data_IF_910866371574
#
_entry.id   IF_910866371574
#
_cell.length_a   1.000
_cell.length_b   1.000
_cell.length_c   1.000
_cell.angle_alpha   90.00
_cell.angle_beta   90.00
_cell.angle_gamma   90.00
#
_symmetry.space_group_name_H-M   'P 1'
#
loop_
_entity.id
_entity.type
_entity.pdbx_description
1 polymer ?
#
# COMPACT_ATOMS: atom_id res chain seq x y z
N UNK A 1 -27.52 7.25 67.65
CA UNK A 1 -27.19 7.78 66.71
C UNK A 1 -26.33 7.46 65.95
N UNK A 2 -27.12 8.21 64.20
CA UNK A 2 -26.58 7.47 62.99
C UNK A 2 -25.41 8.24 62.26
N UNK A 3 -24.62 8.40 61.65
CA UNK A 3 -24.71 6.86 60.40
C UNK A 3 -23.53 5.83 59.79
N UNK A 4 -23.60 4.84 59.74
CA UNK A 4 -22.84 4.14 58.60
C UNK A 4 -22.36 5.05 56.98
N UNK A 5 -21.77 4.84 56.65
CA UNK A 5 -21.25 4.69 54.89
C UNK A 5 -20.55 3.59 54.59
N UNK A 6 -20.86 2.68 54.16
CA UNK A 6 -21.41 2.42 52.84
C UNK A 6 -20.36 2.35 51.51
N UNK A 7 -19.86 1.10 51.66
CA UNK A 7 -19.21 0.73 50.44
C UNK A 7 -19.49 0.56 49.30
N UNK A 8 -19.75 1.28 48.12
CA UNK A 8 -20.91 0.45 47.41
C UNK A 8 -19.95 -0.14 46.27
N UNK A 9 -20.05 -1.13 46.44
CA UNK A 9 -20.20 -2.88 45.28
C UNK A 9 -20.59 -1.50 43.98
N UNK A 10 -20.12 -2.00 42.98
CA UNK A 10 -21.09 -2.10 41.62
C UNK A 10 -20.80 -2.91 40.84
N UNK A 11 -21.84 -4.09 40.57
CA UNK A 11 -21.89 -5.27 40.08
C UNK A 11 -21.56 -5.02 38.60
N UNK A 12 -20.47 -6.19 37.81
CA UNK A 12 -20.72 -6.66 36.53
C UNK A 12 -22.01 -6.65 35.91
N UNK A 13 -21.42 -5.98 34.57
CA UNK A 13 -22.74 -6.02 33.51
C UNK A 13 -21.94 -6.02 32.24
N UNK A 14 -22.18 -7.86 31.98
CA UNK A 14 -21.10 -7.40 30.01
C UNK A 14 -22.32 -7.29 29.48
N UNK A 15 -22.13 -6.24 28.50
CA UNK A 15 -22.62 -6.04 27.49
C UNK A 15 -22.46 -6.82 26.66
N UNK A 16 -23.75 -7.48 25.77
CA UNK A 16 -23.24 -8.55 24.58
C UNK A 16 -22.79 -8.04 23.30
N UNK A 17 -22.34 -8.94 22.55
CA UNK A 17 -20.83 -9.15 21.52
C UNK A 17 -22.14 -9.29 20.57
N UNK A 18 -22.37 -7.98 19.73
CA UNK A 18 -23.76 -8.15 18.64
C UNK A 18 -22.35 -8.81 17.14
N UNK A 19 -22.97 -9.79 17.08
CA UNK A 19 -21.70 -10.46 15.74
C UNK A 19 -22.16 -9.57 14.46
N UNK A 20 -21.33 -9.34 14.11
CA UNK A 20 -21.84 -8.69 12.47
C UNK A 20 -21.56 -10.11 11.70
N UNK A 21 -22.48 -10.01 10.61
CA UNK A 21 -21.93 -11.02 9.26
C UNK A 21 -21.52 -10.78 8.55
N UNK A 22 -20.06 -11.03 8.03
CA UNK A 22 -19.15 -11.20 6.96
C UNK A 22 -20.20 -11.11 5.73
N UNK A 23 -20.63 -10.36 5.13
CA UNK A 23 -21.35 -10.54 3.51
C UNK A 23 -20.40 -10.79 2.78
N UNK A 24 -19.71 -12.02 2.20
CA UNK A 24 -18.63 -11.83 1.43
C UNK A 24 -19.75 -12.17 -0.15
N UNK A 25 -19.75 -10.74 -0.79
CA UNK A 25 -19.93 -10.71 -2.23
C UNK A 25 -19.47 -11.07 -3.25
N UNK A 26 -19.48 -12.51 -3.80
CA UNK A 26 -18.54 -12.70 -4.94
C UNK A 26 -18.62 -11.99 -6.32
N UNK A 27 -17.76 -11.08 -6.70
CA UNK A 27 -17.68 -10.66 -8.16
C UNK A 27 -18.13 -11.41 -9.04
N UNK A 28 -19.09 -11.88 -9.82
CA UNK A 28 -19.51 -12.73 -11.01
C UNK A 28 -18.74 -11.52 -12.17
N UNK A 29 -17.93 -12.47 -13.04
CA UNK A 29 -17.06 -12.52 -14.05
C UNK A 29 -18.45 -11.98 -15.47
N UNK A 30 -18.29 -10.93 -15.98
CA UNK A 30 -19.11 -10.20 -17.32
C UNK A 30 -18.89 -10.76 -18.40
N UNK A 31 -19.48 -11.72 -19.22
CA UNK A 31 -19.01 -11.92 -20.11
C UNK A 31 -19.17 -10.71 -21.47
N UNK A 32 -18.16 -11.05 -22.37
CA UNK A 32 -18.59 -9.90 -23.22
C UNK A 32 -18.97 -10.67 -24.75
N UNK A 33 -20.27 -10.21 -25.25
CA UNK A 33 -20.92 -10.67 -26.42
C UNK A 33 -20.73 -9.52 -27.49
N UNK A 34 -20.46 -10.20 -28.34
CA UNK A 34 -19.65 -9.90 -29.62
C UNK A 34 -21.03 -9.17 -30.33
N UNK A 35 -20.55 -8.14 -31.29
CA UNK A 35 -21.02 -6.58 -32.20
C UNK A 35 -21.72 -8.04 -33.44
N UNK A 36 -23.07 -8.16 -33.66
CA UNK A 36 -23.51 -8.68 -34.80
C UNK A 36 -23.97 -7.53 -35.87
N UNK A 37 -23.58 -6.82 -37.03
CA UNK A 37 -24.29 -6.24 -37.82
C UNK A 37 -25.81 -6.09 -38.13
N UNK A 38 -26.40 -5.39 -38.52
CA UNK A 38 -27.38 -5.24 -39.73
C UNK A 38 -27.65 -3.91 -40.48
N UNK A 39 -27.77 -4.39 -41.76
CA UNK A 39 -27.62 -3.11 -42.67
C UNK A 39 -29.56 -2.46 -42.76
N UNK A 40 -29.55 -1.22 -43.45
CA UNK A 40 -30.63 -1.06 -43.83
C UNK A 40 -30.34 0.37 -44.87
N UNK A 41 -30.90 0.36 -45.70
CA UNK A 41 -30.79 1.85 -46.92
C UNK A 41 -32.13 1.96 -47.03
N UNK A 42 -32.12 3.59 -47.51
CA UNK A 42 -33.01 4.46 -47.56
C UNK A 42 -32.85 5.77 -47.68
N UNK A 43 -32.43 6.60 -48.54
CA UNK A 43 -33.18 7.11 -50.10
C UNK A 43 -33.76 8.55 -49.65
N UNK A 44 -32.56 9.73 -50.56
CA UNK A 44 -32.60 10.68 -51.00
C UNK A 44 -34.20 11.69 -50.72
N UNK A 45 -33.31 13.18 -50.25
CA UNK A 45 -33.98 14.08 -51.32
C UNK A 45 -33.50 15.46 -50.99
N UNK A 46 -33.32 15.62 -52.23
CA UNK A 46 -32.55 17.14 -52.86
C UNK A 46 -33.75 18.54 -52.23
N UNK A 47 -33.23 19.41 -51.54
CA UNK A 47 -34.01 21.07 -51.98
C UNK A 47 -32.81 21.96 -51.57
N UNK A 48 -33.15 23.24 -52.63
CA UNK A 48 -32.17 24.03 -53.04
C UNK A 48 -32.57 24.87 -51.59
N UNK A 49 -31.37 25.97 -51.61
CA UNK A 49 -31.47 27.86 -50.85
C UNK A 49 -30.63 28.10 -50.59
N UNK A 50 -29.63 28.85 -50.82
CA UNK A 50 -29.18 30.44 -50.24
C UNK A 50 -28.58 30.23 -48.92
N UNK A 51 -27.05 30.98 -49.34
CA UNK A 51 -26.24 31.38 -48.35
C UNK A 51 -26.93 32.52 -47.58
N UNK A 52 -26.67 32.53 -45.93
CA UNK A 52 -26.12 33.95 -45.38
C UNK A 52 -25.60 33.43 -44.06
N UNK A 53 -24.65 34.80 -43.28
CA UNK A 53 -23.79 34.27 -42.29
C UNK A 53 -24.25 33.80 -40.87
N UNK A 54 -23.85 32.40 -40.79
CA UNK A 54 -23.14 32.23 -39.50
C UNK A 54 -22.19 31.29 -39.45
N UNK A 55 -21.09 31.50 -39.05
CA UNK A 55 -19.88 30.75 -38.61
C UNK A 55 -20.39 29.56 -37.61
N UNK A 56 -20.93 28.65 -37.70
CA UNK A 56 -20.62 27.56 -37.02
C UNK A 56 -19.64 26.72 -37.55
N UNK A 57 -18.47 26.77 -36.66
CA UNK A 57 -17.37 25.61 -36.51
C UNK A 57 -18.14 24.16 -36.44
N UNK A 58 -18.34 23.48 -37.71
CA UNK A 58 -18.75 22.31 -37.80
C UNK A 58 -17.52 21.89 -38.06
N UNK A 59 -17.15 20.99 -37.34
CA UNK A 59 -16.06 19.62 -37.16
C UNK A 59 -15.97 19.01 -38.15
N UNK A 60 -15.18 19.13 -38.92
CA UNK A 60 -15.42 18.37 -40.30
C UNK A 60 -14.34 17.21 -39.29
N UNK A 61 -14.99 16.26 -39.83
CA UNK A 61 -14.19 14.77 -38.96
C UNK A 61 -13.84 14.48 -40.20
N UNK A 62 -12.82 14.58 -40.48
CA UNK A 62 -11.31 14.00 -41.61
C UNK A 62 -11.36 12.57 -41.17
N UNK A 63 -12.81 11.77 -41.92
CA UNK A 63 -12.17 9.97 -41.93
C UNK A 63 -11.27 10.30 -42.91
N UNK A 64 -10.00 10.14 -41.67
CA UNK A 64 -8.92 9.29 -42.56
C UNK A 64 -9.48 7.72 -42.24
N UNK A 65 -9.75 7.52 -43.71
CA UNK A 65 -9.62 6.36 -44.25
C UNK A 65 -7.86 6.09 -44.76
N UNK A 66 -7.63 6.15 -43.51
CA UNK A 66 -5.89 5.33 -43.58
C UNK A 66 -6.07 4.11 -44.15
N UNK A 67 -6.05 3.55 -45.42
CA UNK A 67 -5.44 2.50 -45.90
C UNK A 67 -4.66 1.74 -44.95
N UNK A 68 -4.73 0.99 -43.88
CA UNK A 68 -4.04 -0.01 -42.88
C UNK A 68 -3.65 -0.75 -44.10
N UNK A 69 -2.33 -0.24 -44.41
CA UNK A 69 -1.71 -1.36 -45.24
C UNK A 69 -1.44 -2.36 -44.21
N UNK A 70 -1.57 -3.64 -44.21
CA UNK A 70 -1.41 -4.54 -43.70
C UNK A 70 0.18 -5.23 -43.40
N UNK A 71 0.67 -4.24 -42.70
CA UNK A 71 1.84 -4.05 -41.86
C UNK A 71 1.39 -5.38 -40.82
N UNK A 72 1.35 -6.24 -41.09
CA UNK A 72 1.52 -7.61 -40.16
C UNK A 72 2.25 -7.23 -39.03
N UNK A 73 1.95 -7.17 -37.57
CA UNK A 73 2.65 -6.73 -37.11
C UNK A 73 3.91 -7.74 -36.78
N UNK A 74 5.06 -7.59 -37.02
CA UNK A 74 6.31 -7.69 -37.29
C UNK A 74 7.18 -8.58 -35.76
N UNK A 75 6.14 -7.64 -34.33
CA UNK A 75 6.30 -8.30 -33.53
C UNK A 75 5.84 -9.78 -33.45
N UNK A 76 6.36 -10.88 -33.87
CA UNK A 76 6.31 -12.08 -33.21
C UNK A 76 6.60 -12.36 -32.41
N UNK A 77 6.37 -13.25 -31.31
CA UNK A 77 6.03 -13.46 -29.81
C UNK A 77 7.55 -13.99 -29.88
N UNK A 78 8.31 -13.16 -29.06
CA UNK A 78 9.12 -13.21 -28.83
C UNK A 78 9.32 -14.69 -27.66
N UNK A 79 8.41 -15.24 -27.59
CA UNK A 79 8.38 -16.25 -26.33
C UNK A 79 8.92 -16.41 -25.09
N UNK A 80 8.53 -15.19 -24.65
CA UNK A 80 9.05 -14.26 -22.93
C UNK A 80 7.86 -14.38 -22.36
N UNK A 81 6.87 -14.36 -23.23
CA UNK A 81 5.13 -14.33 -22.05
C UNK A 81 4.42 -16.33 -22.10
N UNK A 82 4.38 -16.04 -20.95
CA UNK A 82 3.60 -17.07 -20.61
C UNK A 82 1.82 -17.19 -21.47
N UNK A 83 2.00 -18.09 -22.00
CA UNK A 83 0.15 -17.60 -22.66
C UNK A 83 -0.94 -18.50 -22.35
N UNK A 84 -0.54 -19.37 -21.30
CA UNK A 84 -1.05 -19.97 -20.26
C UNK A 84 -1.52 -19.24 -18.85
N UNK A 85 -2.38 -19.52 -18.22
CA UNK A 85 -3.47 -18.78 -16.97
C UNK A 85 -2.29 -18.92 -16.16
N UNK A 86 -1.48 -17.54 -15.19
CA UNK A 86 -0.61 -17.82 -14.59
C UNK A 86 -0.86 -18.96 -13.35
N UNK A 87 -0.01 -19.98 -13.53
CA UNK A 87 0.18 -21.21 -12.49
C UNK A 87 -0.07 -20.53 -10.87
N UNK A 88 -0.77 -21.16 -10.71
CA UNK A 88 -1.10 -20.99 -9.18
C UNK A 88 0.13 -21.66 -8.68
N UNK A 89 0.47 -20.45 -7.59
CA UNK A 89 1.91 -21.54 -6.74
C UNK A 89 1.31 -21.86 -5.95
N UNK A 90 1.94 -23.65 -5.64
CA UNK A 90 1.75 -24.74 -4.72
C UNK A 90 2.85 -24.77 -4.05
N UNK A 91 2.70 -24.96 -2.52
CA UNK A 91 4.34 -25.49 -2.13
C UNK A 91 4.20 -27.03 -1.70
N UNK A 92 5.00 -27.48 -2.53
CA UNK A 92 5.15 -28.99 -2.52
C UNK A 92 6.27 -29.73 -1.11
N UNK A 93 6.61 -29.25 -0.22
CA UNK A 93 7.47 -29.26 0.80
C UNK A 93 5.98 -29.35 2.06
N UNK A 94 5.94 -30.39 3.03
CA UNK A 94 5.29 -30.07 4.06
C UNK A 94 5.49 -28.71 4.98
N UNK A 95 5.88 -27.71 4.54
CA UNK A 95 5.89 -26.52 5.30
C UNK A 95 4.08 -25.63 6.02
N UNK A 96 3.63 -26.63 5.75
CA UNK A 96 1.90 -25.97 6.86
C UNK A 96 2.54 -26.22 7.88
N UNK A 97 1.52 -25.31 8.96
CA UNK A 97 1.36 -26.07 10.61
C UNK A 97 0.84 -27.01 10.22
N UNK A 98 1.14 -28.03 11.01
CA UNK A 98 0.15 -29.64 10.91
C UNK A 98 -1.46 -29.86 11.90
N UNK A 99 -1.36 -28.83 12.53
CA UNK A 99 -2.84 -28.60 13.38
C UNK A 99 -3.28 -27.60 12.35
N UNK A 100 -2.95 -26.63 11.50
CA UNK A 100 -3.94 -25.51 11.38
C UNK A 100 -3.57 -25.24 9.73
N UNK A 101 -3.19 -26.49 8.93
CA UNK A 101 -3.05 -26.80 7.85
C UNK A 101 -2.53 -25.30 6.92
N UNK A 102 -1.90 -24.37 7.48
CA UNK A 102 -1.85 -23.09 7.16
C UNK A 102 -0.58 -22.73 8.25
N UNK A 103 0.63 -21.94 7.65
CA UNK A 103 1.67 -21.33 8.53
C UNK A 103 0.41 -20.18 9.29
N UNK A 104 0.71 -19.53 11.03
CA UNK A 104 -0.36 -19.26 11.56
C UNK A 104 0.12 -17.78 11.53
N UNK A 105 0.93 -17.11 11.01
CA UNK A 105 0.94 -15.90 10.16
C UNK A 105 0.07 -15.65 9.46
N UNK A 106 -0.37 -16.59 8.38
CA UNK A 106 -1.43 -16.41 7.44
C UNK A 106 -2.64 -16.35 7.97
N UNK A 107 -3.18 -16.66 9.24
CA UNK A 107 -4.55 -16.94 9.76
C UNK A 107 -4.57 -15.87 10.45
N UNK A 108 -3.58 -15.90 11.42
CA UNK A 108 -3.54 -14.38 12.43
C UNK A 108 -2.92 -13.19 12.25
N UNK A 109 -2.82 -12.74 11.31
CA UNK A 109 -2.34 -11.36 10.62
C UNK A 109 -0.88 -11.16 10.47
N UNK A 110 -0.41 -10.03 10.70
CA UNK A 110 0.60 -9.72 10.60
C UNK A 110 1.92 -10.12 11.70
N UNK A 111 2.25 -11.58 11.90
CA UNK A 111 3.14 -11.80 12.84
C UNK A 111 4.85 -10.89 12.96
N UNK A 112 4.67 -10.71 14.51
CA UNK A 112 5.97 -9.76 15.01
C UNK A 112 6.94 -10.86 16.01
N UNK A 113 7.72 -10.74 15.82
CA UNK A 113 9.03 -11.77 16.65
C UNK A 113 9.08 -11.08 17.65
N UNK A 114 8.99 -11.78 18.80
CA UNK A 114 9.67 -10.91 19.80
C UNK A 114 10.84 -11.60 19.88
N UNK A 115 11.54 -10.79 19.80
CA UNK A 115 13.16 -11.20 19.65
C UNK A 115 14.25 -10.09 21.24
N UNK A 116 13.47 -9.81 22.26
CA UNK A 116 14.28 -9.19 23.17
C UNK A 116 14.30 -7.60 22.99
N UNK A 117 14.66 -6.57 24.16
CA UNK A 117 15.27 -5.39 23.92
C UNK A 117 16.12 -5.13 22.88
N UNK A 118 17.35 -5.76 23.19
CA UNK A 118 18.49 -6.07 22.01
C UNK A 118 18.53 -6.54 20.77
N UNK A 119 17.39 -7.51 20.48
CA UNK A 119 17.26 -7.52 19.16
C UNK A 119 16.12 -6.90 18.16
N UNK A 120 15.82 -5.65 19.28
CA UNK A 120 14.53 -4.66 19.06
C UNK A 120 15.42 -3.75 18.53
N UNK A 121 16.53 -3.10 19.37
CA UNK A 121 17.46 -2.38 18.30
C UNK A 121 18.12 -2.59 17.04
N UNK A 122 18.54 -4.14 17.12
CA UNK A 122 19.26 -4.34 15.65
C UNK A 122 18.42 -4.48 14.88
N UNK A 123 16.90 -4.83 15.24
CA UNK A 123 15.83 -5.37 14.10
C UNK A 123 15.61 -3.66 13.62
N UNK A 124 15.37 -2.39 14.36
CA UNK A 124 15.38 -1.04 13.98
C UNK A 124 16.53 -0.84 13.26
N UNK A 125 17.87 -1.10 13.18
CA UNK A 125 19.11 -0.26 12.94
C UNK A 125 18.76 -1.06 11.50
N UNK A 126 18.12 -2.41 11.11
CA UNK A 126 18.23 -2.86 10.20
C UNK A 126 17.41 -2.72 9.04
N UNK A 127 15.90 -2.21 9.57
CA UNK A 127 15.09 -1.52 8.71
C UNK A 127 15.14 -0.26 8.56
N UNK A 128 16.07 0.46 9.53
CA UNK A 128 16.89 2.10 9.08
C UNK A 128 17.30 2.02 7.62
N UNK A 129 18.09 1.16 7.86
CA UNK A 129 18.65 0.85 6.56
C UNK A 129 18.38 0.60 5.54
N UNK A 130 17.53 -0.28 5.68
CA UNK A 130 16.55 -1.39 4.78
C UNK A 130 15.34 0.19 3.68
N UNK A 131 14.92 1.40 4.88
CA UNK A 131 14.64 1.94 4.25
C UNK A 131 15.39 3.10 3.57
N UNK A 132 16.79 3.43 3.86
CA UNK A 132 17.45 4.40 3.17
C UNK A 132 18.05 3.81 1.77
N UNK A 133 17.79 2.57 1.71
CA UNK A 133 17.69 1.44 0.54
C UNK A 133 16.59 1.81 -0.28
N UNK A 134 15.81 2.25 -0.38
CA UNK A 134 14.42 2.87 -1.17
C UNK A 134 15.05 4.22 -2.02
N UNK A 135 16.01 4.59 -2.13
CA UNK A 135 16.37 6.17 -2.58
C UNK A 135 15.82 5.54 -4.06
N UNK A 136 16.53 4.12 -4.81
CA UNK A 136 16.22 4.37 -6.49
C UNK A 136 14.71 4.27 -6.40
N UNK A 137 13.53 3.80 -5.35
CA UNK A 137 12.67 3.29 -5.59
C UNK A 137 11.52 4.89 -5.60
N UNK A 138 11.93 5.71 -5.21
CA UNK A 138 11.56 7.25 -5.49
C UNK A 138 11.39 8.00 -6.60
N UNK A 139 11.01 6.94 -7.42
CA UNK A 139 10.87 7.36 -8.93
C UNK A 139 9.35 7.70 -8.65
N UNK A 140 8.57 8.52 -10.03
CA UNK A 140 7.52 9.18 -10.54
C UNK A 140 6.44 7.89 -10.56
N UNK A 141 6.77 6.63 -10.84
CA UNK A 141 6.05 5.51 -11.49
C UNK A 141 6.18 4.70 -10.80
N UNK A 142 7.34 4.71 -9.62
CA UNK A 142 7.03 3.45 -8.28
C UNK A 142 7.18 3.84 -6.79
N UNK A 143 6.28 5.05 -6.73
CA UNK A 143 5.94 5.86 -5.90
C UNK A 143 4.97 4.58 -4.58
N UNK A 144 4.01 4.13 -5.75
CA UNK A 144 3.39 2.64 -4.91
C UNK A 144 4.27 1.36 -4.18
N UNK A 145 5.38 1.50 -4.59
CA UNK A 145 6.35 0.58 -4.01
C UNK A 145 7.08 1.25 -2.58
N UNK A 146 7.19 2.56 -2.85
CA UNK A 146 7.39 3.01 -1.77
C UNK A 146 6.61 2.86 -0.88
N UNK A 147 5.66 3.80 -0.89
CA UNK A 147 4.49 3.15 -0.13
C UNK A 147 4.32 1.64 0.83
N UNK A 148 3.98 0.64 -0.04
CA UNK A 148 4.44 -0.28 0.68
C UNK A 148 5.48 -0.69 1.60
N UNK A 149 6.49 -0.60 0.70
CA UNK A 149 7.82 -1.02 1.65
C UNK A 149 7.93 -0.18 2.82
N UNK A 150 7.33 1.30 2.93
CA UNK A 150 7.38 1.63 3.70
C UNK A 150 6.64 1.35 5.31
N UNK A 151 5.49 0.98 4.47
CA UNK A 151 4.44 0.45 5.55
C UNK A 151 5.05 -0.94 6.34
N UNK A 152 5.49 -1.43 5.65
CA UNK A 152 6.07 -2.60 5.89
C UNK A 152 7.00 -2.83 7.04
N UNK A 153 8.27 -1.59 6.63
CA UNK A 153 9.12 -1.70 7.91
C UNK A 153 9.06 -0.94 8.78
N UNK A 154 8.35 0.18 8.59
CA UNK A 154 7.18 1.66 9.71
C UNK A 154 7.12 0.47 10.62
N UNK A 155 6.09 -0.70 10.36
CA UNK A 155 5.27 -1.12 11.19
C UNK A 155 5.87 -1.90 12.38
N UNK A 156 7.01 -2.42 11.38
CA UNK A 156 7.82 -3.40 12.73
C UNK A 156 8.68 -2.86 13.78
N UNK A 157 9.02 -1.09 13.40
CA UNK A 157 9.99 -0.57 13.79
C UNK A 157 9.04 0.57 14.84
N UNK A 158 7.65 0.20 14.32
CA UNK A 158 6.77 1.28 15.56
C UNK A 158 7.03 0.30 17.25
N UNK A 159 6.72 -0.97 16.73
CA UNK A 159 6.72 -2.26 18.11
C UNK A 159 8.18 -2.03 19.05
N UNK A 160 8.71 -2.16 18.12
CA UNK A 160 10.40 -2.51 18.11
C UNK A 160 10.65 -1.05 18.85
N UNK A 161 10.48 0.07 18.60
CA UNK A 161 10.65 1.90 19.25
C UNK A 161 9.69 1.20 20.24
N UNK A 162 8.21 1.29 20.96
CA UNK A 162 8.66 1.10 22.23
C UNK A 162 8.56 -0.13 22.93
N UNK A 163 9.19 -1.10 22.68
CA UNK A 163 10.21 -2.13 23.31
C UNK A 163 11.27 -1.28 24.11
N UNK A 164 12.10 -1.08 22.87
CA UNK A 164 13.03 -0.56 23.13
C UNK A 164 13.16 0.52 23.97
N UNK A 165 12.28 1.72 23.88
CA UNK A 165 11.56 3.25 25.12
C UNK A 165 11.25 2.57 25.62
N UNK A 166 10.91 1.19 26.20
CA UNK A 166 10.35 0.65 27.51
C UNK A 166 11.52 0.05 28.10
N UNK A 167 12.20 -0.04 27.87
CA UNK A 167 13.31 -1.05 28.65
C UNK A 167 14.63 -0.23 28.91
N UNK A 168 14.79 1.69 28.38
CA UNK A 168 15.66 2.39 28.86
C UNK A 168 15.23 3.05 30.07
N UNK A 169 16.92 3.73 30.57
CA UNK A 169 16.84 4.53 31.67
C UNK A 169 15.51 5.87 31.50
N UNK A 170 14.94 5.94 32.55
CA UNK A 170 14.24 7.50 32.23
C UNK A 170 14.87 8.70 31.47
N UNK A 171 16.06 8.90 31.83
CA UNK A 171 16.70 10.66 31.33
C UNK A 171 16.78 10.06 29.80
N UNK A 172 17.04 9.04 29.17
CA UNK A 172 17.40 8.91 27.71
C UNK A 172 15.72 8.49 27.38
N UNK A 173 14.89 8.12 27.79
CA UNK A 173 14.08 7.71 27.36
C UNK A 173 12.78 8.74 26.70
N UNK A 174 12.85 10.18 27.03
CA UNK A 174 11.98 11.50 25.97
C UNK A 174 13.01 11.50 24.77
N UNK A 175 14.28 11.54 25.10
CA UNK A 175 15.08 12.00 23.79
C UNK A 175 14.36 10.98 22.18
N UNK A 176 15.03 9.70 23.08
CA UNK A 176 14.14 8.65 22.07
C UNK A 176 13.07 8.70 21.83
N UNK A 177 12.15 8.94 22.40
CA UNK A 177 11.00 9.06 22.28
C UNK A 177 10.52 9.95 21.07
N UNK A 178 11.08 11.51 21.31
CA UNK A 178 11.06 12.51 20.24
C UNK A 178 11.63 12.50 18.96
N UNK A 179 12.79 11.46 19.16
CA UNK A 179 13.67 11.28 18.15
C UNK A 179 12.35 9.89 17.12
N UNK A 180 11.64 9.20 17.87
CA UNK A 180 10.84 8.23 17.03
C UNK A 180 9.44 8.88 16.52
N UNK A 181 8.66 9.81 17.75
CA UNK A 181 7.99 10.37 16.32
C UNK A 181 8.37 11.36 15.71
N UNK A 182 9.48 11.69 15.49
CA UNK A 182 10.22 12.96 14.38
C UNK A 182 9.94 11.96 13.32
N UNK A 183 10.40 10.93 13.43
CA UNK A 183 10.57 9.94 12.25
C UNK A 183 9.60 9.34 11.56
N UNK A 184 8.57 9.24 12.64
CA UNK A 184 7.08 8.59 11.85
C UNK A 184 6.35 9.68 11.39
N UNK A 185 6.16 11.10 12.16
CA UNK A 185 5.52 12.06 11.29
C UNK A 185 5.73 12.09 10.48
N UNK A 186 7.03 11.98 9.72
CA UNK A 186 7.97 12.36 8.21
C UNK A 186 7.71 10.66 7.62
N UNK A 187 7.50 10.32 8.26
CA UNK A 187 7.53 8.70 7.29
C UNK A 187 5.65 8.85 6.89
N UNK A 188 4.98 9.59 7.99
CA UNK A 188 3.46 9.81 7.41
C UNK A 188 3.52 10.37 6.55
N UNK A 189 4.16 11.54 6.54
CA UNK A 189 4.26 12.57 5.42
C UNK A 189 4.68 11.67 3.59
N UNK A 190 5.41 11.18 4.01
CA UNK A 190 6.13 10.27 2.86
C UNK A 190 5.03 9.63 2.58
N UNK A 191 4.42 8.86 3.10
CA UNK A 191 3.34 7.71 2.87
C UNK A 191 2.14 8.66 1.72
N UNK A 192 1.25 9.61 3.02
CA UNK A 192 0.29 10.53 2.11
C UNK A 192 0.97 11.05 0.60
N UNK A 193 2.35 11.89 0.44
CA UNK A 193 2.68 12.51 -0.62
C UNK A 193 2.98 11.35 -1.56
N UNK A 194 2.84 9.92 -1.50
CA UNK A 194 3.11 8.65 -2.26
C UNK A 194 1.82 8.06 -2.54
N UNK A 195 0.78 8.07 -1.44
CA UNK A 195 -0.64 8.52 -1.71
C UNK A 195 -1.39 8.97 -2.96
N UNK A 196 -0.66 10.39 -2.64
CA UNK A 196 -1.62 11.38 -3.75
C UNK A 196 -0.15 11.35 -5.35
N UNK A 197 0.11 10.62 -5.27
CA UNK A 197 1.70 10.59 -6.01
C UNK A 197 2.49 11.73 -6.22
N UNK A 198 1.90 12.41 -5.31
CA UNK A 198 3.09 13.97 -5.54
C UNK A 198 4.30 13.43 -5.61
N UNK A 199 4.88 13.42 -6.51
CA UNK A 199 6.52 12.77 -6.52
C UNK A 199 7.34 13.92 -5.38
N UNK A 200 7.60 15.40 -6.38
CA UNK A 200 8.39 16.34 -5.72
C UNK A 200 8.14 16.80 -3.76
N UNK A 201 7.10 16.41 -3.65
CA UNK A 201 6.48 16.12 -1.81
C UNK A 201 7.37 15.08 -1.48
N UNK A 202 6.75 13.78 -1.85
CA UNK A 202 7.88 12.52 -1.71
C UNK A 202 9.04 12.63 -1.92
N UNK A 203 9.59 13.02 -2.57
CA UNK A 203 10.94 12.95 -2.88
C UNK A 203 12.05 13.93 -2.08
N UNK A 204 11.24 15.31 -1.60
CA UNK A 204 11.17 16.07 -0.11
C UNK A 204 11.06 15.55 0.94
N UNK A 205 10.28 14.71 1.32
CA UNK A 205 9.67 14.07 2.64
C UNK A 205 11.02 13.32 2.32
N UNK A 206 11.07 11.80 1.53
CA UNK A 206 12.33 10.90 1.60
C UNK A 206 13.67 11.56 2.23
N UNK A 207 14.20 12.61 1.46
CA UNK A 207 15.43 13.32 1.74
C UNK A 207 15.28 13.56 3.45
N UNK A 208 14.60 14.33 3.86
CA UNK A 208 14.42 14.98 5.48
C UNK A 208 14.66 12.94 6.07
N UNK A 209 13.79 12.31 5.66
CA UNK A 209 13.62 10.55 5.98
C UNK A 209 15.27 10.02 5.85
N UNK A 210 16.13 10.49 5.10
CA UNK A 210 17.35 9.82 4.92
C UNK A 210 18.06 10.48 6.51
N UNK A 211 18.32 11.47 6.56
CA UNK A 211 18.77 12.45 7.77
C UNK A 211 18.43 11.70 9.19
N UNK A 212 17.09 11.44 9.37
CA UNK A 212 16.39 10.91 10.73
C UNK A 212 16.82 9.20 10.79
N UNK A 213 16.79 8.25 9.60
CA UNK A 213 17.35 7.55 9.48
C UNK A 213 18.55 6.96 9.83
N UNK A 214 19.74 7.78 9.23
CA UNK A 214 21.08 7.65 10.25
C UNK A 214 21.49 8.05 11.29
N UNK A 215 20.54 8.86 11.63
CA UNK A 215 20.50 9.39 13.13
C UNK A 215 19.77 8.14 14.00
N UNK A 216 18.66 7.80 13.81
CA UNK A 216 18.14 6.97 14.49
C UNK A 216 19.51 5.40 14.23
N UNK A 217 20.35 5.08 12.83
CA UNK A 217 21.12 4.10 13.13
C UNK A 217 21.91 3.64 13.84
N UNK A 218 22.64 5.51 13.89
CA UNK A 218 23.58 5.31 15.13
C UNK A 218 23.15 5.48 16.64
N UNK A 219 22.02 6.06 16.98
CA UNK A 219 21.33 5.81 18.21
C UNK A 219 21.03 3.72 18.56
N UNK A 220 20.53 3.55 17.60
CA UNK A 220 20.42 1.67 17.58
C UNK A 220 21.79 0.98 17.95
N UNK A 221 22.94 1.90 17.11
CA UNK A 221 23.93 1.02 17.11
C UNK A 221 24.78 0.83 18.59
N UNK A 222 24.63 2.41 19.63
CA UNK A 222 24.71 2.21 20.79
C UNK A 222 24.61 1.95 21.89
N UNK A 223 22.72 1.41 21.84
CA UNK A 223 21.53 1.18 22.56
C UNK A 223 22.17 -0.37 22.46
N UNK A 224 22.60 -1.19 21.16
CA UNK A 224 23.02 -2.32 20.83
C UNK A 224 24.43 -2.93 21.59
N UNK A 225 24.81 -1.79 21.72
CA UNK A 225 26.11 -2.46 22.48
C UNK A 225 26.07 -2.22 24.16
N UNK A 226 25.19 -0.70 24.31
CA UNK A 226 25.16 -0.61 25.90
C UNK A 226 23.73 -1.59 26.52
N UNK A 227 22.76 -2.51 25.51
CA UNK A 227 22.02 -3.54 26.44
C UNK A 227 22.18 -4.59 26.12
#
# INVERSE_FOLDING_TARGET
MAPLTNLHGITKTLGPITCLPNAYKTHKRGHIVGFMGSSKTHEISECSIQTTRRATIGLASIVLTGQFNENISLAGDNGFWYDEPLPQPTATNKIANEKTGTRSFIKKGMYMANIGVKGSAYRIKKYAFDLLAMADLVAEDTLNYVRRYLRLKSTFMYFDFDKVISAIPLDDKQQLTEMANKLFDNLEKLEEAATKKNFPEARSCYHDTEVMLREVMNRMDLLYKTI
#
